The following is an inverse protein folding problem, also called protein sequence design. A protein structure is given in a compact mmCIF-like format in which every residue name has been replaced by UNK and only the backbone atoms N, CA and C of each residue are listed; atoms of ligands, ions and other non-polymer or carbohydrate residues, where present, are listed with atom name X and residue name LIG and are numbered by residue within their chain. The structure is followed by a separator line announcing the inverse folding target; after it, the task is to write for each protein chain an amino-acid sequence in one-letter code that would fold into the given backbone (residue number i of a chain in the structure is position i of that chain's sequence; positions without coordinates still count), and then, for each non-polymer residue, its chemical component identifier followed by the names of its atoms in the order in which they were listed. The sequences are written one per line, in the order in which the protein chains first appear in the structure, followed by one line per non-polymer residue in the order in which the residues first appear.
data_IF_583013661425
#
_entry.id   IF_583013661425
#
_cell.length_a   1.000
_cell.length_b   1.000
_cell.length_c   1.000
_cell.angle_alpha   90.00
_cell.angle_beta   90.00
_cell.angle_gamma   90.00
#
_symmetry.space_group_name_H-M   'P 1'
#
loop_
_entity.id
_entity.type
_entity.pdbx_description
1 polymer ?
#
# COMPACT_ATOMS: atom_id res chain seq x y z
N UNK A 1 -16.54 26.38 -4.00
CA UNK A 1 -16.95 25.15 -2.90
C UNK A 1 -15.61 24.52 -1.88
N UNK A 2 -15.85 25.45 -1.13
CA UNK A 2 -13.96 25.02 -0.73
C UNK A 2 -14.27 23.85 0.01
N UNK A 3 -13.59 22.66 0.05
CA UNK A 3 -13.91 21.90 1.55
C UNK A 3 -12.63 21.57 1.88
N UNK A 4 -12.64 22.67 3.36
CA UNK A 4 -11.32 22.61 3.75
C UNK A 4 -11.50 21.13 4.55
N UNK A 5 -10.11 20.00 4.31
CA UNK A 5 -10.73 18.86 5.17
C UNK A 5 -9.57 19.30 6.38
N UNK A 6 -10.00 18.97 7.21
CA UNK A 6 -9.61 19.07 8.56
C UNK A 6 -8.19 18.34 8.89
N UNK A 7 -7.04 19.23 9.07
CA UNK A 7 -5.79 18.60 9.14
C UNK A 7 -5.93 17.56 10.22
N UNK A 8 -5.97 16.53 10.57
CA UNK A 8 -5.51 14.95 10.95
C UNK A 8 -4.38 15.16 11.06
N UNK A 9 -3.59 15.40 12.15
CA UNK A 9 -2.33 15.08 12.81
C UNK A 9 -1.59 13.75 12.06
N UNK A 10 -0.80 14.39 11.40
CA UNK A 10 -0.57 13.14 10.30
C UNK A 10 0.53 12.42 10.40
N UNK A 11 0.14 10.95 11.15
CA UNK A 11 1.19 10.39 11.77
C UNK A 11 2.62 9.68 11.03
N UNK A 12 3.37 9.36 11.76
CA UNK A 12 4.64 8.83 11.44
C UNK A 12 4.93 8.10 10.10
N UNK A 13 3.89 7.02 9.87
CA UNK A 13 3.53 5.72 8.77
C UNK A 13 3.33 7.49 6.94
N UNK A 14 2.26 7.90 7.15
CA UNK A 14 2.12 8.82 6.42
C UNK A 14 2.99 9.72 5.56
N UNK A 15 3.79 10.00 6.99
CA UNK A 15 4.83 11.59 6.62
C UNK A 15 5.95 10.66 5.90
N UNK A 16 6.51 9.59 6.41
CA UNK A 16 7.37 8.76 5.93
C UNK A 16 6.91 7.94 4.28
N UNK A 17 5.79 8.06 3.91
CA UNK A 17 5.26 7.88 2.96
C UNK A 17 5.61 9.11 2.03
N UNK A 18 5.07 10.05 2.30
CA UNK A 18 5.35 11.38 1.66
C UNK A 18 6.56 11.58 1.06
N UNK A 19 7.84 11.29 2.01
CA UNK A 19 8.92 11.34 2.24
C UNK A 19 9.49 10.38 0.93
N UNK A 20 9.23 8.78 0.72
CA UNK A 20 9.51 8.13 -0.24
C UNK A 20 8.10 8.72 -1.64
N UNK A 21 7.43 8.63 -1.77
CA UNK A 21 7.09 9.42 -3.02
C UNK A 21 7.79 11.03 -3.24
N UNK A 22 8.04 11.59 -2.47
CA UNK A 22 8.89 12.39 -3.04
C UNK A 22 10.37 12.08 -3.51
N UNK A 23 10.92 10.92 -3.26
CA UNK A 23 12.36 10.56 -3.39
C UNK A 23 12.06 9.71 -5.31
N UNK A 24 10.66 9.26 -5.01
CA UNK A 24 10.43 8.28 -6.47
C UNK A 24 10.10 9.45 -7.09
N UNK A 25 9.25 10.89 -7.15
CA UNK A 25 9.41 11.81 -8.27
C UNK A 25 10.54 12.51 -8.47
N UNK A 26 11.41 12.54 -7.72
CA UNK A 26 13.26 13.31 -8.05
C UNK A 26 14.02 11.81 -9.20
N UNK A 27 13.69 10.92 -8.30
CA UNK A 27 14.54 9.97 -9.46
C UNK A 27 13.57 9.50 -10.67
N UNK A 28 12.74 9.65 -10.72
CA UNK A 28 11.83 9.58 -11.94
C UNK A 28 11.93 10.46 -13.24
N UNK A 29 12.31 12.21 -12.58
CA UNK A 29 12.60 13.30 -13.10
C UNK A 29 14.53 13.01 -13.57
N UNK A 30 14.69 12.58 -12.45
CA UNK A 30 16.25 12.50 -12.91
C UNK A 30 16.77 11.42 -14.24
N UNK A 31 15.96 10.54 -14.37
CA UNK A 31 15.67 9.81 -15.24
C UNK A 31 15.44 9.59 -16.47
N UNK A 32 14.32 10.65 -16.77
CA UNK A 32 13.50 11.16 -17.58
C UNK A 32 12.39 10.29 -18.07
N UNK A 33 11.50 9.97 -17.03
CA UNK A 33 10.99 9.28 -16.76
C UNK A 33 9.81 9.87 -16.40
N UNK A 34 8.62 9.42 -16.83
CA UNK A 34 7.28 10.09 -15.89
C UNK A 34 6.68 9.39 -14.74
N UNK A 35 6.67 9.70 -13.74
CA UNK A 35 6.10 9.77 -12.34
C UNK A 35 5.49 9.04 -12.23
N UNK A 36 4.01 9.43 -12.97
CA UNK A 36 3.00 7.82 -12.59
C UNK A 36 3.38 6.48 -13.43
N UNK A 37 4.66 6.44 -14.44
CA UNK A 37 4.89 4.89 -14.89
C UNK A 37 6.00 4.00 -13.65
N UNK A 38 5.97 4.54 -12.56
CA UNK A 38 6.67 4.15 -11.23
C UNK A 38 5.57 3.85 -10.05
N UNK A 39 5.03 2.49 -9.70
CA UNK A 39 4.30 2.22 -8.92
C UNK A 39 4.96 2.15 -7.55
N UNK A 40 4.47 3.12 -6.46
CA UNK A 40 5.14 2.20 -4.99
C UNK A 40 3.99 1.77 -4.46
N UNK A 41 4.72 0.50 -3.67
CA UNK A 41 4.20 -1.07 -3.08
C UNK A 41 4.21 -0.68 -1.37
N UNK A 42 3.72 -0.01 -0.70
CA UNK A 42 4.34 -0.05 1.10
C UNK A 42 3.61 -1.31 1.00
N UNK A 43 5.15 -2.18 1.58
CA UNK A 43 5.35 -3.06 2.11
C UNK A 43 4.81 -3.20 3.77
N UNK A 44 3.90 -4.09 3.95
CA UNK A 44 3.27 -3.87 5.16
C UNK A 44 3.03 -5.31 6.35
N UNK A 45 3.65 -6.34 5.67
CA UNK A 45 3.86 -7.54 6.40
C UNK A 45 4.33 -7.08 7.76
N UNK A 46 3.85 -7.95 8.65
CA UNK A 46 4.03 -8.07 10.20
C UNK A 46 3.76 -6.55 10.82
N UNK A 47 2.90 -5.56 9.95
CA UNK A 47 2.28 -4.55 10.28
C UNK A 47 0.98 -4.76 10.85
N UNK A 48 0.28 -3.71 11.79
CA UNK A 48 -1.34 -3.84 12.01
C UNK A 48 -1.78 -3.35 11.20
N UNK A 49 -2.75 -3.34 11.30
CA UNK A 49 -4.41 -3.00 10.65
C UNK A 49 -4.43 -1.12 10.89
N UNK A 50 -4.02 -0.83 11.84
CA UNK A 50 -4.46 0.50 12.18
C UNK A 50 -2.79 1.74 11.66
N UNK A 51 -1.77 0.81 11.19
CA UNK A 51 -0.76 1.13 10.75
C UNK A 51 -0.96 1.21 9.05
N UNK A 52 -1.92 0.11 8.43
CA UNK A 52 -2.21 0.24 6.56
C UNK A 52 -3.28 1.43 6.96
N UNK A 53 -4.31 1.46 7.67
CA UNK A 53 -5.51 2.15 7.37
C UNK A 53 -4.89 3.98 7.71
N UNK A 54 -3.84 4.35 8.52
CA UNK A 54 -3.08 5.61 8.58
C UNK A 54 -2.55 6.00 7.26
N UNK A 55 -2.03 4.73 6.42
CA UNK A 55 -1.46 5.04 5.35
C UNK A 55 -2.38 4.98 4.11
N UNK A 56 -3.42 4.46 4.28
CA UNK A 56 -4.55 4.25 3.26
C UNK A 56 -5.40 5.42 3.12
N UNK A 57 -5.26 6.39 4.41
CA UNK A 57 -6.36 7.04 4.93
C UNK A 57 -5.50 8.59 4.08
N UNK A 58 -4.75 8.59 3.83
CA UNK A 58 -3.46 9.77 3.73
C UNK A 58 -3.41 9.42 1.48
N UNK A 59 -4.21 8.57 1.17
CA UNK A 59 -4.60 8.47 -0.32
C UNK A 59 -3.97 6.89 -0.94
N UNK A 60 -2.73 6.60 -0.34
CA UNK A 60 -1.95 5.16 -0.91
C UNK A 60 -3.38 3.90 -0.86
N UNK A 61 -3.27 3.19 -1.97
CA UNK A 61 -3.56 2.14 -2.50
C UNK A 61 -3.38 0.67 -2.05
N UNK A 62 -1.59 0.64 -3.11
CA UNK A 62 -0.99 -0.38 -3.16
C UNK A 62 -0.47 -0.69 -2.45
N UNK A 63 -0.62 -2.16 -1.43
CA UNK A 63 0.24 -2.92 -0.46
C UNK A 63 0.74 -3.71 -0.64
N UNK A 64 1.87 -4.93 0.11
CA UNK A 64 2.27 -5.37 -0.14
C UNK A 64 2.52 -6.47 0.88
N UNK A 65 1.91 -7.61 0.81
CA UNK A 65 2.34 -8.55 1.94
C UNK A 65 3.15 -10.00 1.65
N UNK A 66 4.23 -10.46 2.10
CA UNK A 66 5.08 -11.65 2.24
C UNK A 66 4.27 -12.86 1.83
N UNK A 67 3.04 -12.65 3.10
CA UNK A 67 2.54 -13.91 3.36
C UNK A 67 0.91 -13.96 3.51
N UNK A 68 0.72 -15.24 2.71
CA UNK A 68 -0.74 -15.11 1.93
C UNK A 68 -1.51 -15.39 2.94
N UNK A 69 -1.46 -15.23 4.17
CA UNK A 69 -2.64 -15.50 5.36
C UNK A 69 -2.50 -14.45 5.80
N UNK A 70 -1.63 -13.54 5.99
CA UNK A 70 -1.86 -12.10 5.97
C UNK A 70 -2.56 -11.62 5.44
N UNK A 71 -2.25 -11.46 3.95
CA UNK A 71 -4.03 -11.00 3.04
C UNK A 71 -4.78 -11.17 3.52
N UNK A 72 -5.22 -12.77 3.66
CA UNK A 72 -6.24 -12.92 4.45
C UNK A 72 -6.87 -12.52 5.30
N UNK A 73 -6.58 -12.22 5.99
CA UNK A 73 -6.63 -11.79 7.52
C UNK A 73 -6.79 -10.54 7.39
N UNK A 74 -6.27 -9.67 6.83
CA UNK A 74 -6.07 -7.85 6.20
C UNK A 74 -7.21 -7.69 5.83
N UNK A 75 -7.19 -8.39 4.18
CA UNK A 75 -8.02 -7.71 3.44
C UNK A 75 -9.35 -7.63 3.23
N UNK A 76 -10.12 -8.60 4.47
CA UNK A 76 -11.27 -8.29 4.95
C UNK A 76 -11.53 -6.72 5.93
N UNK A 77 -10.77 -6.85 6.22
CA UNK A 77 -10.41 -5.72 7.24
C UNK A 77 -9.98 -4.25 7.05
N UNK A 78 -9.84 -3.86 5.72
CA UNK A 78 -9.62 -2.71 4.94
C UNK A 78 -10.80 -2.78 4.00
N UNK A 79 -10.73 -1.22 3.50
CA UNK A 79 -11.38 -0.92 2.10
C UNK A 79 -11.18 -1.60 1.15
N UNK A 80 -12.26 -2.12 0.44
CA UNK A 80 -12.10 -2.96 -0.67
C UNK A 80 -11.18 -2.44 -2.06
N UNK A 81 -10.86 -1.05 -2.10
CA UNK A 81 -10.64 -0.42 -2.83
C UNK A 81 -8.49 -0.35 -2.56
N UNK A 82 -8.20 -1.53 -1.64
CA UNK A 82 -6.99 -1.44 -1.98
C UNK A 82 -6.56 -2.90 -2.67
N UNK A 83 -5.38 -1.92 -3.31
CA UNK A 83 -4.71 -3.06 -4.44
C UNK A 83 -3.34 -3.86 -3.62
N UNK A 84 -4.02 -4.91 -3.40
CA UNK A 84 -3.22 -6.10 -2.52
C UNK A 84 -1.92 -6.86 -3.83
N UNK A 85 -0.69 -6.58 -3.47
CA UNK A 85 0.03 -7.40 -4.04
C UNK A 85 1.18 -8.22 -3.09
N UNK A 86 0.81 -9.72 -3.77
CA UNK A 86 1.37 -10.63 -2.90
C UNK A 86 3.18 -10.36 -3.82
N UNK A 87 4.52 -10.12 -2.74
CA UNK A 87 5.92 -10.15 -3.44
C UNK A 87 6.30 -11.04 -2.18
N UNK A 88 6.00 -12.48 -1.78
CA UNK A 88 6.33 -13.22 -0.91
C UNK A 88 6.93 -14.09 -1.82
N UNK A 89 7.57 -15.26 -1.36
CA UNK A 89 7.50 -17.23 -1.94
C UNK A 89 6.29 -17.43 -2.25
N UNK A 90 6.11 -17.50 -2.68
CA UNK A 90 4.23 -18.52 -2.99
C UNK A 90 5.09 -20.12 -2.81
N UNK A 91 4.13 -20.53 -1.59
CA UNK A 91 4.37 -22.14 -1.58
C UNK A 91 2.78 -22.54 -2.35
N UNK A 92 3.32 -23.98 -3.29
CA UNK A 92 1.92 -24.52 -4.09
C UNK A 92 0.59 -24.55 -3.07
N UNK A 93 0.61 -24.93 -2.01
CA UNK A 93 -0.57 -25.29 -1.07
C UNK A 93 -1.52 -24.14 -1.13
N UNK A 94 -0.95 -22.86 -0.80
CA UNK A 94 -1.36 -21.60 -0.71
C UNK A 94 -1.77 -20.71 -2.08
N UNK A 95 -1.95 -21.06 -3.28
CA UNK A 95 -2.01 -20.79 -4.72
C UNK A 95 -3.56 -20.49 -4.36
N UNK A 96 -4.40 -21.57 -4.02
CA UNK A 96 -5.72 -21.87 -3.82
C UNK A 96 -6.60 -20.44 -2.71
N UNK A 97 -5.93 -20.62 -1.58
CA UNK A 97 -6.32 -19.30 -0.97
C UNK A 97 -6.16 -18.09 -1.30
N UNK A 98 -5.10 -17.74 -1.90
CA UNK A 98 -4.55 -16.39 -2.27
C UNK A 98 -5.35 -16.16 -3.69
N UNK A 99 -5.73 -16.66 -4.65
CA UNK A 99 -6.96 -16.63 -5.63
C UNK A 99 -8.27 -15.73 -4.92
N UNK A 100 -8.37 -16.70 -3.68
CA UNK A 100 -9.89 -15.98 -3.05
C UNK A 100 -9.97 -14.89 -2.64
N UNK A 101 -8.50 -14.08 -2.81
CA UNK A 101 -8.68 -12.50 -2.64
C UNK A 101 -8.51 -11.89 -3.62
N UNK A 102 -9.61 -10.60 -4.11
CA UNK A 102 -8.96 -9.71 -4.85
C UNK A 102 -7.77 -9.32 -5.00
N UNK A 103 -7.04 -9.44 -5.93
CA UNK A 103 -5.30 -9.02 -6.56
C UNK A 103 -5.38 -8.27 -7.39
N UNK A 104 -4.13 -7.20 -7.30
CA UNK A 104 -4.18 -5.70 -8.58
C UNK A 104 -3.54 -6.87 -9.42
#
# INVERSE_FOLDING_TARGET
MVMMAATAVEGAASTALRAVLHRVRQAAERSGRIVDDVRVVAVSKTKPISLIRQVYDSGHRCFGENYVQEIIEKAPQLPEDIEWHFVGHLQSNKVKSLLGVDLF
#
